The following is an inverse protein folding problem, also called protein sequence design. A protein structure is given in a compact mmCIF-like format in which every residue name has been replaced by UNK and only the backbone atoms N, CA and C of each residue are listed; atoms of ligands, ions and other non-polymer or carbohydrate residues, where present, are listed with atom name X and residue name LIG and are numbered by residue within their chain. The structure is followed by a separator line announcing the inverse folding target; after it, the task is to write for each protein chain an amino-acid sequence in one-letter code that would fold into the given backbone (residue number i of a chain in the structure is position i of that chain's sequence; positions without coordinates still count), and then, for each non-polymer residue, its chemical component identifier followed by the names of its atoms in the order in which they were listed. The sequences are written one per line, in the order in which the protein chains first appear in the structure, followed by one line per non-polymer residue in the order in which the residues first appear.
data_IF_466943501251
#
_entry.id   IF_466943501251
#
_cell.length_a   1.000
_cell.length_b   1.000
_cell.length_c   1.000
_cell.angle_alpha   90.00
_cell.angle_beta   90.00
_cell.angle_gamma   90.00
#
_symmetry.space_group_name_H-M   'P 1'
#
loop_
_entity.id
_entity.type
_entity.pdbx_description
1 polymer ?
#
# COMPACT_ATOMS: atom_id res chain seq x y z
N UNK A 1 8.45 -12.25 -13.81
CA UNK A 1 9.87 -12.14 -13.29
C UNK A 1 10.54 -12.84 -14.36
N UNK A 2 11.72 -11.82 -14.57
CA UNK A 2 12.54 -11.95 -15.85
C UNK A 2 13.21 -13.48 -15.34
N UNK A 3 14.25 -14.38 -16.46
CA UNK A 3 14.98 -15.64 -15.98
C UNK A 3 16.22 -14.61 -15.74
N UNK A 4 16.54 -15.35 -14.80
CA UNK A 4 18.26 -15.01 -14.67
C UNK A 4 18.79 -13.25 -14.51
N UNK A 5 19.46 -12.82 -14.35
CA UNK A 5 20.04 -11.54 -14.24
C UNK A 5 19.20 -10.60 -15.15
N UNK A 6 18.84 -11.34 -16.25
CA UNK A 6 17.71 -9.70 -17.35
C UNK A 6 17.02 -8.94 -16.68
N UNK A 7 16.25 -9.28 -15.55
CA UNK A 7 15.44 -9.01 -15.02
C UNK A 7 16.12 -7.36 -14.53
N UNK A 8 17.21 -7.44 -13.99
CA UNK A 8 18.03 -6.40 -13.54
C UNK A 8 18.56 -5.46 -14.17
N UNK A 9 19.27 -5.93 -15.58
CA UNK A 9 19.87 -5.17 -16.52
C UNK A 9 18.52 -4.14 -17.14
N UNK A 10 17.61 -4.80 -17.46
CA UNK A 10 16.36 -4.52 -17.62
C UNK A 10 15.43 -3.34 -17.28
N UNK A 11 16.17 -3.19 -15.98
CA UNK A 11 15.23 -1.88 -14.91
C UNK A 11 16.99 -1.00 -14.85
N UNK A 12 17.78 -1.06 -15.16
CA UNK A 12 18.88 -0.68 -15.02
C UNK A 12 19.45 -0.59 -13.44
N UNK A 13 19.65 -1.73 -12.73
CA UNK A 13 19.33 -1.86 -11.27
C UNK A 13 21.19 -1.20 -11.16
N UNK A 14 21.53 -0.24 -9.78
CA UNK A 14 22.89 -0.27 -9.67
C UNK A 14 23.69 -1.91 -9.46
N UNK A 15 22.72 -2.79 -9.25
CA UNK A 15 23.63 -3.97 -9.03
C UNK A 15 22.54 -5.22 -9.81
N UNK A 16 23.15 -5.63 -10.56
CA UNK A 16 22.91 -6.31 -11.99
C UNK A 16 23.24 -7.87 -11.50
N UNK A 17 24.37 -8.57 -10.32
CA UNK A 17 24.85 -9.70 -9.77
C UNK A 17 23.85 -10.82 -9.49
N UNK A 18 22.12 -10.24 -9.25
CA UNK A 18 21.30 -11.11 -8.74
C UNK A 18 20.80 -12.41 -9.81
N UNK A 19 20.46 -12.93 -9.82
CA UNK A 19 19.55 -14.01 -10.28
C UNK A 19 18.33 -14.32 -9.29
N UNK A 20 17.77 -14.43 -10.27
CA UNK A 20 16.01 -14.65 -10.03
C UNK A 20 15.66 -15.46 -10.72
N UNK A 21 14.39 -16.85 -10.15
CA UNK A 21 14.11 -17.84 -10.85
C UNK A 21 12.81 -18.32 -10.11
N UNK A 22 12.17 -18.78 -10.83
CA UNK A 22 10.90 -19.35 -10.06
C UNK A 22 10.78 -20.96 -10.47
N UNK A 23 11.59 -21.51 -11.11
CA UNK A 23 11.82 -22.74 -11.57
C UNK A 23 12.84 -23.07 -10.99
N UNK A 24 12.09 -24.42 -10.07
CA UNK A 24 12.80 -24.92 -9.39
C UNK A 24 13.64 -26.27 -9.66
N UNK A 25 13.76 -26.53 -11.24
CA UNK A 25 14.85 -26.96 -11.36
C UNK A 25 16.34 -26.59 -11.60
N UNK A 26 15.97 -25.32 -12.22
CA UNK A 26 17.63 -24.62 -12.15
C UNK A 26 18.15 -24.71 -10.50
N UNK A 27 17.62 -24.75 -9.69
CA UNK A 27 18.16 -25.00 -8.40
C UNK A 27 19.00 -25.66 -7.68
N UNK A 28 19.03 -27.13 -8.20
CA UNK A 28 20.17 -28.06 -8.05
C UNK A 28 20.38 -28.07 -6.70
N UNK A 29 21.27 -27.96 -6.12
CA UNK A 29 21.56 -28.20 -4.54
C UNK A 29 21.14 -26.51 -4.10
N UNK A 30 19.97 -26.97 -3.91
CA UNK A 30 19.72 -25.21 -3.61
C UNK A 30 20.37 -24.59 -2.11
N UNK A 31 21.07 -25.50 -1.42
CA UNK A 31 21.98 -24.89 -0.11
C UNK A 31 23.08 -24.51 -0.97
N UNK A 32 22.89 -24.02 -2.07
CA UNK A 32 24.90 -22.94 -2.42
C UNK A 32 23.81 -21.50 -2.47
N UNK A 33 23.01 -21.62 -2.94
CA UNK A 33 22.74 -19.94 -2.58
C UNK A 33 22.26 -19.41 -1.25
N UNK A 34 22.80 -17.96 -1.55
CA UNK A 34 22.67 -16.93 -0.09
C UNK A 34 21.56 -17.25 0.17
N UNK A 35 20.81 -16.82 -0.52
CA UNK A 35 19.27 -16.46 -0.12
C UNK A 35 18.06 -17.68 -1.29
N UNK A 36 16.98 -17.88 -0.05
CA UNK A 36 15.94 -18.60 -0.98
C UNK A 36 14.69 -17.55 -0.14
N UNK A 37 13.89 -17.25 -1.51
CA UNK A 37 12.58 -16.20 -1.55
C UNK A 37 11.34 -17.40 -1.20
N UNK A 38 10.36 -17.37 -0.71
CA UNK A 38 9.41 -17.82 0.05
C UNK A 38 7.91 -16.59 -0.79
N UNK A 39 7.18 -16.84 -1.71
CA UNK A 39 6.12 -16.69 -2.12
C UNK A 39 5.17 -17.08 -0.68
N UNK A 40 4.55 -15.30 -0.11
CA UNK A 40 3.27 -15.73 0.89
C UNK A 40 2.03 -16.45 0.54
N UNK A 41 1.51 -16.14 -0.40
CA UNK A 41 -0.04 -16.71 -0.87
C UNK A 41 0.56 -18.07 -1.02
N UNK A 42 1.72 -18.37 -1.94
CA UNK A 42 1.83 -20.04 -2.19
C UNK A 42 2.29 -21.13 -0.87
N UNK A 43 3.19 -20.22 -0.19
CA UNK A 43 3.73 -21.31 1.32
C UNK A 43 2.71 -21.43 2.16
N UNK A 44 1.66 -20.64 2.51
CA UNK A 44 0.59 -20.78 3.29
C UNK A 44 -0.05 -22.71 2.93
N UNK A 45 -0.34 -22.96 1.76
CA UNK A 45 -0.96 -23.83 1.33
C UNK A 45 0.19 -25.28 0.91
N UNK A 46 1.39 -24.86 1.22
CA UNK A 46 2.63 -25.65 0.63
C UNK A 46 2.97 -27.13 2.11
N UNK A 47 2.53 -28.32 1.47
CA UNK A 47 3.10 -29.09 3.05
C UNK A 47 4.47 -29.19 3.20
N UNK A 48 4.40 -30.02 4.48
CA UNK A 48 6.36 -29.47 5.22
C UNK A 48 7.19 -30.09 4.23
N UNK A 49 6.60 -31.26 3.59
CA UNK A 49 7.26 -31.84 2.94
C UNK A 49 8.40 -31.23 1.93
N UNK A 50 7.43 -30.79 1.45
CA UNK A 50 7.89 -29.85 0.18
C UNK A 50 8.71 -28.77 0.66
N UNK A 51 8.57 -28.31 1.84
CA UNK A 51 9.70 -27.08 2.44
C UNK A 51 11.09 -27.79 2.09
N UNK A 52 11.76 -26.70 2.21
CA UNK A 52 13.60 -27.14 2.25
C UNK A 52 13.72 -28.00 3.35
N UNK A 53 14.22 -29.31 3.28
CA UNK A 53 14.92 -30.07 4.38
C UNK A 53 16.05 -29.67 4.60
N UNK A 54 17.04 -29.17 3.78
CA UNK A 54 18.50 -28.31 4.40
C UNK A 54 18.26 -27.72 4.44
N UNK A 55 19.86 -26.47 5.11
CA UNK A 55 19.82 -25.25 5.02
C UNK A 55 20.82 -25.16 5.81
N UNK A 56 22.08 -24.59 4.53
CA UNK A 56 23.53 -24.16 4.95
C UNK A 56 23.12 -22.75 6.07
N UNK A 57 24.48 -22.74 6.79
CA UNK A 57 24.47 -21.64 8.20
C UNK A 57 24.32 -20.17 7.36
N UNK A 58 24.48 -20.18 6.32
CA UNK A 58 24.88 -18.87 5.66
C UNK A 58 23.23 -18.79 5.02
N UNK A 59 22.83 -19.24 4.78
CA UNK A 59 21.31 -18.95 4.14
C UNK A 59 20.79 -18.43 4.82
N UNK A 60 19.86 -17.32 4.00
CA UNK A 60 18.49 -16.26 4.26
C UNK A 60 17.27 -16.90 3.93
N UNK A 61 16.50 -17.22 4.70
CA UNK A 61 14.95 -17.51 4.10
C UNK A 61 13.91 -16.38 4.38
N UNK A 62 13.51 -15.74 3.26
CA UNK A 62 13.01 -14.61 3.58
C UNK A 62 11.76 -14.79 2.66
N UNK A 63 10.53 -14.39 3.56
CA UNK A 63 9.04 -14.35 3.52
C UNK A 63 9.28 -13.16 2.10
N UNK A 64 8.14 -13.83 1.70
CA UNK A 64 7.59 -12.59 0.59
C UNK A 64 6.16 -12.26 0.36
N UNK A 65 5.49 -10.88 0.18
CA UNK A 65 4.17 -10.82 0.37
C UNK A 65 3.87 -9.34 -0.22
N UNK A 66 3.32 -9.42 -1.09
CA UNK A 66 3.17 -7.73 -1.29
C UNK A 66 0.51 -7.94 -0.91
N UNK A 67 0.94 -8.82 -0.86
CA UNK A 67 -0.95 -9.57 -0.29
C UNK A 67 -1.16 -9.03 1.03
N UNK A 68 -2.22 -9.34 1.42
CA UNK A 68 -2.47 -8.84 3.12
C UNK A 68 -2.69 -9.87 4.15
N UNK A 69 -1.76 -9.81 5.22
CA UNK A 69 -1.76 -10.41 6.04
C UNK A 69 -2.98 -11.35 6.39
N UNK A 70 -4.05 -10.43 6.22
CA UNK A 70 -5.55 -11.07 7.26
C UNK A 70 -6.08 -12.10 5.64
N UNK A 71 -5.74 -11.95 4.86
CA UNK A 71 -6.40 -12.62 3.83
C UNK A 71 -5.13 -13.85 3.56
N UNK A 72 -3.89 -13.72 3.72
CA UNK A 72 -3.34 -14.71 3.79
C UNK A 72 -2.14 -14.82 5.01
N UNK A 73 -2.93 -15.45 5.88
CA UNK A 73 -2.41 -15.75 7.40
C UNK A 73 -1.54 -16.47 7.34
N UNK A 74 -0.26 -17.10 8.19
CA UNK A 74 0.00 -17.64 8.31
C UNK A 74 0.08 -18.66 9.58
N UNK A 75 -0.96 -19.64 10.03
CA UNK A 75 -1.34 -20.19 10.86
C UNK A 75 -0.69 -21.41 11.59
N UNK A 76 0.64 -21.70 10.90
CA UNK A 76 1.70 -22.84 11.39
C UNK A 76 2.75 -22.32 11.92
N UNK A 77 2.70 -23.08 13.17
CA UNK A 77 4.19 -22.95 14.53
C UNK A 77 5.22 -23.76 13.44
N UNK A 78 5.33 -24.53 12.36
CA UNK A 78 6.48 -24.78 11.60
C UNK A 78 7.32 -23.43 10.51
N UNK A 79 6.51 -22.59 10.63
CA UNK A 79 7.32 -21.26 10.25
C UNK A 79 7.92 -19.89 11.26
N UNK A 80 7.06 -20.87 12.60
CA UNK A 80 8.10 -20.05 13.88
C UNK A 80 9.79 -20.23 13.58
N UNK A 81 10.33 -19.19 14.00
CA UNK A 81 12.30 -19.30 13.35
C UNK A 81 12.23 -19.99 12.34
N UNK A 82 11.59 -20.35 11.05
CA UNK A 82 11.72 -20.45 9.54
C UNK A 82 13.01 -19.32 8.94
N UNK A 83 11.88 -18.14 9.07
CA UNK A 83 12.72 -17.10 8.26
C UNK A 83 13.50 -16.15 9.10
N UNK A 84 14.24 -15.72 8.26
CA UNK A 84 15.33 -14.69 8.73
C UNK A 84 15.03 -13.05 8.64
N UNK A 85 14.28 -12.92 7.25
CA UNK A 85 14.25 -11.67 6.76
C UNK A 85 12.90 -11.57 6.29
N UNK A 86 12.33 -10.50 6.18
CA UNK A 86 11.07 -10.42 5.23
C UNK A 86 10.81 -9.39 4.50
N UNK A 87 10.53 -9.61 2.97
CA UNK A 87 10.19 -8.65 2.28
C UNK A 87 8.50 -8.67 1.79
N UNK A 88 7.84 -7.40 2.15
CA UNK A 88 6.58 -7.04 2.63
C UNK A 88 5.90 -5.90 2.53
N UNK A 89 4.68 -5.64 2.39
CA UNK A 89 4.42 -4.53 2.62
C UNK A 89 4.45 -3.61 4.30
N UNK A 90 4.81 -4.43 5.16
CA UNK A 90 4.83 -3.96 6.39
C UNK A 90 6.00 -3.13 6.69
N UNK A 91 5.90 -2.03 7.43
CA UNK A 91 6.80 -1.10 7.55
C UNK A 91 7.98 -1.66 8.64
N UNK A 92 7.72 -2.72 9.50
CA UNK A 92 9.02 -3.38 10.13
C UNK A 92 9.63 -4.32 9.03
N UNK A 93 9.54 -5.02 7.99
CA UNK A 93 10.15 -5.61 6.73
C UNK A 93 11.71 -5.22 6.73
N UNK A 94 12.58 -6.45 6.83
CA UNK A 94 14.10 -5.86 6.30
C UNK A 94 14.11 -5.05 4.57
N UNK A 95 13.32 -5.27 4.02
CA UNK A 95 12.64 -4.71 2.98
C UNK A 95 11.32 -4.75 3.05
N UNK A 96 11.29 -3.17 2.18
CA UNK A 96 9.68 -2.96 2.39
C UNK A 96 9.20 -3.20 0.80
N UNK A 97 8.26 -3.78 0.55
CA UNK A 97 7.62 -4.14 -0.54
C UNK A 97 6.35 -3.73 -0.69
N UNK A 98 6.43 -2.44 -0.78
CA UNK A 98 4.91 -1.81 -0.71
C UNK A 98 4.17 -1.28 -2.05
N UNK A 99 3.58 0.27 -2.15
CA UNK A 99 2.73 0.37 -3.23
C UNK A 99 3.26 1.60 -3.41
N UNK A 100 3.85 2.54 -2.88
CA UNK A 100 4.18 3.83 -2.51
C UNK A 100 5.36 4.17 -2.15
N UNK A 101 5.87 5.38 -2.82
CA UNK A 101 6.92 6.42 -2.02
C UNK A 101 6.69 7.76 -2.18
N UNK A 102 7.07 8.46 -0.71
CA UNK A 102 6.63 9.73 -0.42
C UNK A 102 8.11 10.96 -0.15
N UNK A 103 7.80 11.51 -1.52
CA UNK A 103 8.44 12.39 -1.17
C UNK A 103 8.79 13.89 -0.58
N UNK A 104 9.47 14.67 -0.04
CA UNK A 104 9.49 16.01 0.57
C UNK A 104 9.48 16.86 -0.94
N UNK A 105 9.60 18.30 -0.64
CA UNK A 105 9.76 19.37 -1.04
C UNK A 105 10.90 19.14 -1.98
N UNK A 106 11.78 18.72 -1.27
CA UNK A 106 13.65 18.55 -1.81
C UNK A 106 13.63 17.29 -2.64
N UNK A 107 12.52 16.80 -3.03
CA UNK A 107 12.39 15.52 -3.33
C UNK A 107 13.25 13.96 -3.00
N UNK A 108 13.17 14.12 -1.90
CA UNK A 108 14.05 12.89 -0.91
C UNK A 108 12.93 12.28 -0.72
N UNK A 109 13.12 11.24 -1.15
CA UNK A 109 12.35 9.78 0.07
C UNK A 109 12.26 9.96 1.61
N UNK A 110 11.01 10.23 2.08
CA UNK A 110 11.17 10.29 3.47
C UNK A 110 9.81 9.33 4.00
N UNK A 111 9.04 8.84 3.60
CA UNK A 111 8.49 7.82 3.84
C UNK A 111 7.62 6.50 2.74
N UNK A 112 6.78 5.88 2.91
CA UNK A 112 6.43 5.77 4.16
C UNK A 112 7.17 4.89 5.37
N UNK A 113 7.40 4.98 6.34
CA UNK A 113 7.80 4.62 7.77
C UNK A 113 6.73 4.65 9.06
N UNK A 114 7.22 3.97 10.10
CA UNK A 114 6.92 3.67 11.01
C UNK A 114 7.21 4.70 12.04
N UNK A 115 8.12 5.53 12.18
CA UNK A 115 8.07 7.02 12.72
C UNK A 115 7.79 7.91 11.64
N UNK A 116 6.95 8.26 11.34
CA UNK A 116 6.40 9.15 9.79
C UNK A 116 6.85 10.73 11.52
N UNK A 117 7.34 11.92 10.45
CA UNK A 117 7.29 12.98 10.86
C UNK A 117 7.18 13.95 10.01
N UNK A 118 5.68 14.51 9.93
CA UNK A 118 5.41 15.58 8.94
C UNK A 118 5.30 16.73 9.59
N UNK A 119 5.55 18.08 8.62
CA UNK A 119 5.55 19.22 9.31
C UNK A 119 4.04 19.56 9.78
N UNK A 120 4.32 20.28 10.55
CA UNK A 120 3.02 21.09 11.32
C UNK A 120 1.75 21.42 10.93
N UNK A 121 0.81 21.18 10.86
CA UNK A 121 -0.28 22.28 9.80
C UNK A 121 -0.14 23.11 9.74
N UNK A 122 -0.05 24.09 11.01
CA UNK A 122 0.24 25.47 10.93
C UNK A 122 1.41 26.20 10.46
N UNK A 123 2.78 25.15 9.78
CA UNK A 123 3.88 25.29 9.28
C UNK A 123 3.55 25.34 8.21
N UNK A 124 2.57 24.51 7.31
CA UNK A 124 2.25 24.02 6.30
C UNK A 124 1.81 25.40 5.44
N UNK A 125 3.23 25.50 4.03
CA UNK A 125 2.31 26.81 3.34
C UNK A 125 0.72 26.61 2.94
N UNK A 126 -0.03 27.69 2.90
CA UNK A 126 -1.52 27.35 2.23
C UNK A 126 -1.23 27.08 0.95
N UNK A 127 -2.49 26.45 0.20
CA UNK A 127 -2.39 26.18 -1.08
C UNK A 127 -2.16 26.59 -2.03
N UNK A 128 -1.79 26.51 -3.19
CA UNK A 128 -1.35 27.37 -4.34
C UNK A 128 -2.48 27.22 -5.27
N UNK A 129 -2.94 28.62 -5.79
CA UNK A 129 -3.77 29.09 -6.71
C UNK A 129 -4.28 28.33 -7.98
N UNK A 130 -3.49 27.17 -8.56
CA UNK A 130 -3.33 26.57 -9.40
C UNK A 130 -4.29 25.35 -8.56
N UNK A 131 -4.02 24.53 -7.64
CA UNK A 131 -4.89 23.52 -6.98
C UNK A 131 -5.68 24.09 -6.61
N UNK A 132 -5.63 25.30 -5.79
CA UNK A 132 -7.40 25.84 -5.84
C UNK A 132 -8.62 26.02 -6.91
N UNK A 133 -7.99 26.78 -8.16
CA UNK A 133 -8.73 26.48 -9.18
C UNK A 133 -9.04 24.82 -9.58
N UNK A 134 -8.61 24.35 -9.61
CA UNK A 134 -8.81 22.76 -10.08
C UNK A 134 -9.62 22.36 -8.64
N UNK A 135 -9.43 22.80 -7.62
CA UNK A 135 -10.70 22.25 -6.57
C UNK A 135 -11.96 22.65 -6.50
N UNK A 136 -11.93 23.98 -7.08
CA UNK A 136 -13.47 24.91 -7.43
C UNK A 136 -14.31 24.57 -8.55
N UNK A 137 -13.87 23.66 -9.35
CA UNK A 137 -14.99 23.02 -10.40
C UNK A 137 -15.35 21.94 -9.78
N UNK A 138 -15.01 21.02 -9.01
CA UNK A 138 -15.98 19.68 -8.31
C UNK A 138 -16.92 19.82 -8.12
N UNK A 139 -17.83 18.87 -8.61
CA UNK A 139 -19.17 18.47 -8.52
C UNK A 139 -20.27 17.71 -7.53
N UNK A 140 -19.43 16.33 -7.60
CA UNK A 140 -19.72 14.97 -7.33
C UNK A 140 -18.92 14.66 -5.48
N UNK A 141 -19.76 14.42 -4.92
CA UNK A 141 -19.49 13.83 -3.42
C UNK A 141 -18.46 12.82 -3.69
N UNK A 142 -18.56 11.43 -4.32
CA UNK A 142 -17.50 10.53 -3.87
C UNK A 142 -17.46 9.26 -4.98
N UNK A 143 -16.71 9.12 -5.12
CA UNK A 143 -15.99 7.79 -6.21
C UNK A 143 -15.40 6.56 -5.51
N UNK A 144 -15.51 5.58 -5.86
CA UNK A 144 -15.06 4.24 -5.61
C UNK A 144 -14.91 3.70 -6.61
N UNK A 145 -13.12 2.85 -6.85
CA UNK A 145 -13.27 1.99 -7.75
C UNK A 145 -13.07 0.97 -7.22
N UNK A 146 -13.79 -0.55 -7.70
CA UNK A 146 -13.60 -1.48 -6.53
C UNK A 146 -14.17 -2.33 -7.88
N UNK A 147 -13.56 -3.76 -7.64
CA UNK A 147 -13.81 -5.01 -8.57
C UNK A 147 -13.88 -6.14 -8.07
N UNK A 148 -13.70 -6.34 -6.46
CA UNK A 148 -13.69 -7.46 -5.47
C UNK A 148 -14.17 -6.84 -4.68
N UNK A 149 -16.19 -7.53 -4.80
CA UNK A 149 -17.13 -6.76 -3.97
C UNK A 149 -17.45 -7.97 -2.62
N UNK A 150 -16.54 -8.83 -2.75
CA UNK A 150 -16.63 -9.52 -1.59
C UNK A 150 -14.87 -10.00 -0.83
N UNK A 151 -15.00 -9.23 0.02
CA UNK A 151 -14.00 -8.77 0.67
C UNK A 151 -13.98 -8.71 2.44
N UNK A 152 -12.94 -9.35 3.18
CA UNK A 152 -12.98 -9.81 4.89
C UNK A 152 -13.13 -8.40 5.13
N UNK A 153 -12.38 -7.06 4.98
CA UNK A 153 -12.96 -6.29 5.22
C UNK A 153 -14.51 -6.01 5.92
N UNK A 154 -15.38 -6.45 4.87
CA UNK A 154 -16.93 -6.08 4.77
C UNK A 154 -17.15 -4.20 4.22
N UNK A 155 -16.26 -4.04 3.44
CA UNK A 155 -16.00 -2.53 3.02
C UNK A 155 -17.33 -2.55 2.35
N UNK A 156 -18.20 -3.72 1.87
CA UNK A 156 -19.29 -3.53 0.97
C UNK A 156 -20.59 -2.98 1.63
N UNK A 157 -20.51 -3.84 2.55
CA UNK A 157 -21.49 -3.44 3.43
C UNK A 157 -21.68 -2.05 4.23
N UNK A 158 -20.27 -1.39 4.41
CA UNK A 158 -19.89 -0.24 4.77
C UNK A 158 -20.43 0.59 4.07
N UNK A 159 -20.05 0.46 2.81
CA UNK A 159 -20.17 1.62 1.50
C UNK A 159 -21.84 1.68 1.29
N UNK A 160 -22.65 0.80 1.60
CA UNK A 160 -24.30 0.80 1.37
C UNK A 160 -24.61 1.56 2.74
N UNK A 161 -24.34 1.34 3.92
CA UNK A 161 -24.62 1.96 4.96
C UNK A 161 -24.04 3.35 5.40
N UNK A 162 -22.86 3.25 4.50
CA UNK A 162 -22.48 5.51 4.06
C UNK A 162 -23.37 6.10 3.08
N UNK A 163 -23.60 4.86 2.42
CA UNK A 163 -24.26 6.11 1.24
C UNK A 163 -25.22 5.88 1.47
N UNK A 164 -26.66 5.57 2.28
CA UNK A 164 -27.77 5.60 2.76
C UNK A 164 -27.78 7.13 3.85
N UNK A 165 -26.13 7.27 4.81
CA UNK A 165 -26.26 8.91 5.83
C UNK A 165 -25.76 9.57 4.57
N UNK A 166 -24.97 9.37 3.36
CA UNK A 166 -24.89 10.70 2.31
C UNK A 166 -26.18 10.55 1.72
N UNK A 167 -26.92 9.73 1.44
CA UNK A 167 -28.54 10.30 0.66
C UNK A 167 -29.18 11.36 2.00
N UNK A 168 -29.20 11.51 3.04
CA UNK A 168 -30.17 12.72 4.02
C UNK A 168 -29.44 14.01 3.34
N UNK A 169 -28.32 14.05 2.68
CA UNK A 169 -28.04 15.50 2.14
C UNK A 169 -27.96 15.71 1.14
N UNK A 170 -28.76 14.53 0.20
CA UNK A 170 -28.32 14.48 -1.38
C UNK A 170 -27.18 14.28 -1.88
N UNK A 171 -26.23 13.94 -1.67
CA UNK A 171 -25.10 13.40 -1.82
C UNK A 171 -24.58 11.91 -2.05
N UNK A 172 -24.15 11.42 -3.43
CA UNK A 172 -24.04 9.91 -3.82
C UNK A 172 -22.52 9.63 -3.98
N UNK A 173 -22.53 8.09 -4.14
CA UNK A 173 -20.77 7.42 -4.37
C UNK A 173 -21.43 7.05 -5.21
N UNK A 174 -20.64 7.30 -6.46
CA UNK A 174 -20.23 6.57 -7.42
C UNK A 174 -19.59 5.30 -7.72
N UNK A 175 -19.84 4.38 -7.91
CA UNK A 175 -19.37 2.95 -7.67
C UNK A 175 -18.96 2.41 -9.52
N UNK A 176 -17.30 2.56 -9.22
CA UNK A 176 -16.71 2.41 -10.80
C UNK A 176 -16.73 0.71 -10.80
N UNK A 177 -16.02 0.09 -11.89
CA UNK A 177 -15.76 -1.28 -11.75
C UNK A 177 -16.70 -2.55 -11.70
N UNK A 178 -16.32 -3.79 -11.27
CA UNK A 178 -17.45 -4.76 -11.51
C UNK A 178 -18.55 -4.82 -10.10
N UNK A 179 -18.33 -4.02 -9.14
CA UNK A 179 -18.75 -3.79 -8.06
C UNK A 179 -20.13 -2.36 -8.10
N UNK A 180 -20.22 -2.16 -9.13
CA UNK A 180 -21.09 -1.05 -9.74
C UNK A 180 -21.37 -0.85 -10.67
N UNK A 181 -22.41 -0.04 -11.02
CA UNK A 181 -22.99 0.22 -12.94
C UNK A 181 -22.08 0.90 -13.43
N UNK A 182 -20.94 2.04 -13.12
CA UNK A 182 -20.40 2.55 -13.87
C UNK A 182 -18.76 2.37 -13.91
N UNK A 183 -17.83 2.33 -15.59
CA UNK A 183 -16.60 1.87 -16.03
C UNK A 183 -15.88 2.84 -15.62
N UNK A 184 -14.21 1.76 -15.21
CA UNK A 184 -13.61 2.27 -15.34
C UNK A 184 -12.10 1.30 -15.57
N UNK A 185 -11.81 0.78 -16.64
CA UNK A 185 -11.28 -0.20 -17.14
C UNK A 185 -9.78 -0.21 -17.14
N UNK A 186 -8.72 -0.87 -16.36
CA UNK A 186 -7.68 -0.87 -16.25
C UNK A 186 -7.22 0.09 -17.70
N UNK A 187 -7.43 -0.36 -18.56
CA UNK A 187 -6.60 0.43 -19.94
C UNK A 187 -7.07 1.98 -20.02
N UNK A 188 -8.14 2.40 -18.99
CA UNK A 188 -8.84 3.86 -19.58
C UNK A 188 -7.75 4.57 -17.53
N UNK A 189 -7.25 3.98 -17.02
CA UNK A 189 -6.89 4.24 -15.46
C UNK A 189 -6.46 6.07 -15.50
N UNK A 190 -5.83 6.53 -16.48
CA UNK A 190 -5.62 7.72 -16.53
C UNK A 190 -7.06 8.75 -17.05
N UNK A 191 -7.63 8.44 -17.55
CA UNK A 191 -8.89 9.38 -17.77
C UNK A 191 -9.86 8.93 -17.04
N UNK A 192 -9.90 7.97 -16.31
CA UNK A 192 -10.48 7.70 -14.66
C UNK A 192 -9.83 8.40 -13.59
N UNK A 193 -8.78 8.67 -13.26
CA UNK A 193 -7.46 9.22 -12.85
C UNK A 193 -8.00 11.32 -12.98
N UNK A 194 -7.96 11.34 -14.05
CA UNK A 194 -8.63 12.56 -14.81
C UNK A 194 -9.86 13.14 -14.29
N UNK A 195 -10.89 12.13 -14.74
CA UNK A 195 -11.90 12.34 -13.98
C UNK A 195 -12.47 12.50 -12.47
N UNK A 196 -11.80 11.55 -12.04
CA UNK A 196 -11.24 11.79 -10.39
C UNK A 196 -10.82 13.13 -9.80
N UNK A 197 -10.08 13.52 -10.08
CA UNK A 197 -9.14 15.11 -10.34
C UNK A 197 -10.51 16.50 -10.40
N UNK A 198 -10.89 16.02 -11.61
CA UNK A 198 -11.80 17.13 -12.37
C UNK A 198 -13.62 16.96 -11.44
N UNK A 199 -13.99 16.00 -11.07
CA UNK A 199 -15.46 15.87 -11.00
C UNK A 199 -15.61 15.52 -8.94
N UNK A 200 -14.73 15.01 -8.75
CA UNK A 200 -14.82 14.33 -7.70
C UNK A 200 -14.49 15.30 -6.05
N UNK A 201 -14.95 15.81 -5.21
CA UNK A 201 -14.74 16.41 -3.79
C UNK A 201 -13.66 15.33 -3.11
N UNK A 202 -14.20 13.51 -3.14
CA UNK A 202 -13.68 12.64 -2.03
C UNK A 202 -13.49 10.95 -2.81
N UNK A 203 -12.91 10.24 -2.52
CA UNK A 203 -12.85 9.09 -2.71
C UNK A 203 -12.31 8.17 -1.52
N UNK A 204 -13.21 6.60 -1.74
CA UNK A 204 -13.02 5.77 -1.11
C UNK A 204 -11.92 4.89 -1.01
N UNK A 205 -11.23 5.56 -0.64
CA UNK A 205 -9.44 4.40 -0.63
C UNK A 205 -9.74 2.98 0.56
N UNK A 206 -10.90 2.39 0.23
CA UNK A 206 -11.24 1.47 1.51
C UNK A 206 -10.53 -0.30 0.52
N UNK A 207 -9.77 -0.26 1.80
CA UNK A 207 -9.01 -1.92 2.16
C UNK A 207 -9.84 -3.12 1.52
N UNK A 208 -9.25 -3.92 1.03
CA UNK A 208 -10.32 -5.25 0.86
C UNK A 208 -10.22 -5.97 2.18
N UNK A 209 -9.02 -5.53 2.64
CA UNK A 209 -8.69 -6.15 3.84
C UNK A 209 -8.11 -5.44 5.70
N UNK A 210 -8.31 -5.89 6.76
CA UNK A 210 -7.84 -5.03 7.80
C UNK A 210 -6.84 -5.63 8.53
N UNK A 211 -5.18 -5.04 7.91
CA UNK A 211 -4.30 -5.50 8.66
C UNK A 211 -3.16 -4.42 8.52
N UNK A 212 -2.56 -4.38 9.89
CA UNK A 212 -1.58 -3.39 10.39
C UNK A 212 -1.11 -3.08 8.68
N UNK A 213 -0.29 -1.86 8.38
CA UNK A 213 0.52 -0.82 7.41
C UNK A 213 -0.22 -1.58 6.48
N UNK A 214 -1.15 -2.28 5.97
CA UNK A 214 -1.56 -2.52 4.50
C UNK A 214 -2.27 -1.52 3.70
N UNK A 215 -1.46 -0.34 3.41
CA UNK A 215 -2.03 0.78 2.49
C UNK A 215 -1.61 0.56 0.66
N UNK A 216 -2.82 0.51 -0.02
CA UNK A 216 -2.44 -0.29 -1.51
C UNK A 216 -2.28 1.13 -2.35
N UNK A 217 -2.41 0.61 -3.71
CA UNK A 217 -2.34 1.52 -4.61
C UNK A 217 -4.03 2.38 -4.47
N UNK A 218 -4.78 1.76 -3.68
CA UNK A 218 -5.75 2.69 -3.89
C UNK A 218 -5.87 4.20 -2.89
N UNK A 219 -5.08 4.57 -2.19
CA UNK A 219 -4.92 5.19 -1.89
C UNK A 219 -3.67 6.79 -2.44
N UNK A 220 -3.29 5.89 -3.77
CA UNK A 220 -2.46 6.78 -4.26
C UNK A 220 -3.93 7.83 -5.91
N UNK A 221 -4.44 7.29 -6.20
CA UNK A 221 -5.87 7.62 -6.44
C UNK A 221 -5.90 8.86 -6.39
N UNK A 222 -7.00 9.23 -4.79
CA UNK A 222 -6.78 10.36 -4.76
C UNK A 222 -5.30 11.44 -3.91
N UNK A 223 -4.36 11.31 -3.83
CA UNK A 223 -3.34 11.46 -3.45
C UNK A 223 -2.39 12.17 -4.66
N UNK A 224 -2.69 11.44 -6.07
CA UNK A 224 -2.03 12.46 -7.10
C UNK A 224 -3.20 12.73 -7.90
N UNK A 225 -4.71 12.65 -7.54
CA UNK A 225 -5.32 13.65 -8.44
C UNK A 225 -5.99 14.50 -7.64
N UNK A 226 -5.80 15.44 -6.65
CA UNK A 226 -5.97 16.02 -5.72
C UNK A 226 -7.48 16.23 -5.38
N UNK A 227 -7.92 14.92 -4.67
CA UNK A 227 -9.29 14.12 -4.03
C UNK A 227 -8.96 14.05 -3.23
N UNK A 228 -10.05 14.41 -1.72
CA UNK A 228 -9.72 13.64 -0.34
C UNK A 228 -9.86 12.70 -0.32
N UNK A 229 -8.51 12.16 0.10
CA UNK A 229 -9.50 10.37 0.23
C UNK A 229 -9.95 10.13 1.77
N UNK A 230 -11.04 9.24 1.73
CA UNK A 230 -11.53 8.59 2.87
C UNK A 230 -11.54 7.49 3.12
N UNK A 231 -10.61 6.90 4.33
CA UNK A 231 -9.97 5.40 4.12
C UNK A 231 -10.41 4.67 4.96
N UNK A 232 -10.56 3.58 4.95
CA UNK A 232 -10.82 2.14 5.86
C UNK A 232 -9.64 1.07 5.61
N UNK A 233 -9.28 0.98 6.50
CA UNK A 233 -8.39 -0.19 6.69
C UNK A 233 -7.95 -0.18 8.18
N UNK A 234 -6.58 -1.41 8.11
CA UNK A 234 -5.87 -1.37 9.62
C UNK A 234 -4.80 -1.29 9.94
N UNK A 235 -4.20 -0.29 8.40
CA UNK A 235 -2.96 0.71 8.59
C UNK A 235 -3.39 1.83 9.67
N UNK A 236 -1.79 2.54 10.21
CA UNK A 236 -2.25 3.74 10.91
C UNK A 236 -2.06 4.46 9.92
N UNK A 237 -3.05 5.49 9.02
CA UNK A 237 -2.47 6.28 7.96
C UNK A 237 -1.44 7.26 8.34
N UNK A 238 -1.40 7.74 9.37
CA UNK A 238 -0.14 8.75 10.05
C UNK A 238 0.89 8.26 9.72
N UNK A 239 1.60 7.14 8.97
CA UNK A 239 2.82 6.46 8.20
C UNK A 239 2.80 6.50 6.95
N UNK A 240 1.76 7.48 6.38
CA UNK A 240 1.36 7.45 5.06
C UNK A 240 0.74 8.83 4.22
N UNK A 241 0.40 9.60 5.36
CA UNK A 241 -0.17 10.91 4.88
C UNK A 241 -0.22 11.84 6.01
N UNK A 242 -0.55 12.77 6.22
CA UNK A 242 -0.52 13.80 7.09
C UNK A 242 -1.82 13.74 7.64
N UNK A 243 -2.23 14.11 9.07
CA UNK A 243 -4.08 13.96 9.31
C UNK A 243 -4.58 14.93 9.30
N UNK A 244 -4.12 15.78 8.78
CA UNK A 244 -5.12 16.76 7.66
C UNK A 244 -5.83 16.55 6.72
N UNK A 245 -4.76 15.46 6.08
CA UNK A 245 -5.08 14.90 4.86
C UNK A 245 -6.09 14.41 4.52
N UNK A 246 -6.80 13.54 5.13
CA UNK A 246 -8.00 12.30 4.91
C UNK A 246 -9.11 12.70 5.73
N UNK A 247 -10.23 11.19 5.58
CA UNK A 247 -11.22 11.63 6.69
C UNK A 247 -11.11 9.77 6.56
N UNK A 248 -11.34 9.43 7.90
CA UNK A 248 -11.29 7.63 8.34
C UNK A 248 -12.41 7.40 9.00
N UNK A 249 -12.85 6.43 8.03
CA UNK A 249 -14.43 6.07 8.82
C UNK A 249 -14.45 4.99 9.61
N UNK A 250 -13.45 4.59 10.01
CA UNK A 250 -13.17 3.97 11.29
C UNK A 250 -13.07 4.69 12.97
N UNK A 251 -12.42 6.23 12.63
CA UNK A 251 -12.84 7.16 13.92
C UNK A 251 -13.52 7.74 13.63
N UNK A 252 -14.52 7.98 12.41
CA UNK A 252 -15.64 8.69 12.31
C UNK A 252 -17.18 8.07 12.81
N UNK A 253 -17.28 7.48 11.79
CA UNK A 253 -18.00 6.37 12.05
C UNK A 253 -18.92 6.95 10.45
N UNK A 254 -19.69 6.54 10.29
CA UNK A 254 -20.53 6.69 8.35
C UNK A 254 -21.22 7.96 8.67
N UNK A 255 -22.19 8.07 9.87
CA UNK A 255 -23.10 9.13 9.95
C UNK A 255 -22.26 10.67 10.10
N UNK A 256 -21.66 10.63 11.56
CA UNK A 256 -20.82 11.84 11.16
C UNK A 256 -19.38 11.98 10.34
N UNK A 257 -18.92 11.20 9.47
CA UNK A 257 -18.34 11.53 8.18
C UNK A 257 -19.72 11.83 7.14
N UNK A 258 -20.62 11.30 6.84
CA UNK A 258 -21.26 12.16 5.88
C UNK A 258 -21.63 13.61 6.13
N UNK A 259 -22.11 13.37 7.57
CA UNK A 259 -21.99 14.94 8.17
C UNK A 259 -20.78 16.02 7.86
N UNK A 260 -19.84 15.52 7.82
CA UNK A 260 -18.43 16.34 7.65
C UNK A 260 -18.44 16.71 6.49
N UNK A 261 -18.30 15.06 5.49
CA UNK A 261 -18.19 16.04 3.79
C UNK A 261 -19.44 16.72 3.70
N UNK A 262 -20.73 17.05 3.74
CA UNK A 262 -21.71 17.44 3.54
C UNK A 262 -21.11 19.27 3.68
N UNK A 263 -20.35 19.24 5.19
CA UNK A 263 -20.48 20.69 5.74
C UNK A 263 -18.75 21.29 4.84
N UNK A 264 -17.94 19.98 4.33
CA UNK A 264 -16.95 20.55 3.45
C UNK A 264 -17.33 21.39 2.07
N UNK A 265 -18.54 20.46 1.62
CA UNK A 265 -18.52 20.52 0.33
C UNK A 265 -19.40 22.42 0.65
N UNK A 266 -20.03 22.10 1.41
CA UNK A 266 -20.45 23.75 1.39
C UNK A 266 -20.07 24.70 1.92
N UNK A 267 -18.81 24.60 2.50
CA UNK A 267 -17.53 25.27 2.78
C UNK A 267 -16.26 24.99 2.03
N UNK A 268 -15.80 25.55 0.77
CA UNK A 268 -14.97 25.76 -0.06
C UNK A 268 -13.52 25.60 1.24
N UNK A 269 -13.39 27.07 2.09
CA UNK A 269 -12.10 27.02 2.45
C UNK A 269 -11.53 25.97 3.05
N UNK A 270 -12.73 25.22 3.78
CA UNK A 270 -12.39 24.37 4.83
C UNK A 270 -11.61 23.21 4.03
N UNK A 271 -12.74 23.08 3.35
CA UNK A 271 -12.52 21.48 1.79
C UNK A 271 -10.71 21.86 1.71
N UNK A 272 -10.21 23.08 1.01
CA UNK A 272 -9.19 23.46 0.37
C UNK A 272 -7.78 23.11 1.46
N UNK A 273 -7.95 23.35 2.72
CA UNK A 273 -7.22 23.05 3.80
C UNK A 273 -6.47 21.59 3.87
N UNK A 274 -7.38 21.02 3.02
CA UNK A 274 -6.99 19.24 3.08
C UNK A 274 -6.22 18.98 2.02
N UNK A 275 -5.48 19.96 1.09
CA UNK A 275 -4.29 20.01 0.40
C UNK A 275 -3.12 20.56 0.46
N UNK A 276 -3.21 21.29 1.89
CA UNK A 276 -2.14 22.14 2.20
C UNK A 276 -0.81 21.17 2.42
N UNK A 277 -0.70 19.97 2.16
CA UNK A 277 0.28 19.40 1.88
C UNK A 277 1.33 19.30 0.36
N UNK A 278 0.46 19.37 -0.35
CA UNK A 278 0.62 19.46 -2.00
C UNK A 278 2.16 19.88 -2.23
N UNK A 279 2.42 21.40 -1.39
CA UNK A 279 3.66 21.69 -1.64
C UNK A 279 4.73 21.50 -0.60
N UNK A 280 4.20 20.42 -0.24
CA UNK A 280 5.75 19.83 0.85
C UNK A 280 5.67 18.42 0.53
N UNK A 281 4.85 17.48 0.14
CA UNK A 281 4.68 16.17 0.15
C UNK A 281 4.32 15.48 -1.60
N UNK A 282 4.66 14.88 -2.21
CA UNK A 282 4.61 14.34 -3.72
C UNK A 282 4.23 12.59 -3.04
N UNK A 283 3.31 12.03 -3.53
CA UNK A 283 3.33 10.55 -3.74
C UNK A 283 3.68 10.09 -5.24
N UNK A 284 4.06 8.86 -5.00
CA UNK A 284 4.96 8.20 -6.17
C UNK A 284 4.36 6.61 -6.17
N UNK A 285 4.28 5.53 -7.55
CA UNK A 285 4.20 4.54 -7.08
C UNK A 285 5.43 3.55 -7.23
N UNK A 286 5.79 2.53 -6.72
CA UNK A 286 7.55 2.17 -6.14
C UNK A 286 8.26 2.15 -7.35
N UNK A 287 7.58 1.92 -9.06
CA UNK A 287 7.86 1.55 -9.94
C UNK A 287 8.70 3.13 -10.94
N UNK A 288 8.04 3.81 -10.17
CA UNK A 288 8.65 5.34 -10.94
C UNK A 288 10.15 5.56 -10.98
N UNK A 289 10.66 5.22 -10.14
CA UNK A 289 11.99 5.24 -10.11
C UNK A 289 13.12 4.07 -9.81
N UNK A 290 14.39 3.83 -10.42
CA UNK A 290 15.15 2.95 -10.09
C UNK A 290 15.62 2.82 -8.75
N UNK A 291 15.59 3.84 -7.67
CA UNK A 291 16.31 4.16 -6.44
C UNK A 291 14.78 3.85 -5.51
N UNK A 292 13.43 3.31 -6.08
CA UNK A 292 12.49 3.10 -5.40
C UNK A 292 11.86 1.64 -6.09
N UNK A 293 12.29 1.24 -6.71
CA UNK A 293 12.23 -0.10 -7.72
C UNK A 293 12.34 -1.28 -6.77
N UNK A 294 11.64 -1.95 -6.62
CA UNK A 294 11.62 -2.90 -5.36
C UNK A 294 12.43 -4.28 -5.57
N UNK A 295 12.72 -4.59 -7.22
CA UNK A 295 13.64 -5.87 -6.98
C UNK A 295 15.22 -4.87 -7.04
N UNK A 296 15.26 -3.74 -7.78
CA UNK A 296 16.33 -3.04 -7.90
C UNK A 296 17.06 -3.11 -6.16
N UNK A 297 16.09 -2.39 -5.24
CA UNK A 297 16.34 -2.42 -3.38
C UNK A 297 16.77 -3.57 -2.88
N UNK A 298 15.78 -4.99 -3.01
CA UNK A 298 16.21 -6.24 -2.88
C UNK A 298 17.44 -6.42 -3.36
N UNK A 299 18.07 -6.45 -4.52
CA UNK A 299 19.26 -6.63 -4.60
C UNK A 299 20.33 -5.67 -4.51
N UNK A 300 20.24 -4.49 -4.58
CA UNK A 300 20.95 -3.89 -3.22
C UNK A 300 21.55 -4.24 -1.96
N UNK A 301 20.18 -4.24 -1.59
CA UNK A 301 20.71 -4.98 -0.06
C UNK A 301 21.69 -6.47 0.11
N UNK A 302 20.95 -7.25 -1.15
CA UNK A 302 21.59 -8.42 -0.95
C UNK A 302 23.40 -7.92 -1.49
N UNK A 303 24.07 -7.23 -2.02
CA UNK A 303 25.37 -6.59 -2.20
C UNK A 303 25.87 -5.96 -0.82
N UNK A 304 24.75 -5.76 0.29
CA UNK A 304 25.75 -5.26 1.94
C UNK A 304 26.05 -6.26 2.57
N UNK A 305 27.28 -6.90 2.59
CA UNK A 305 28.02 -7.82 3.20
C UNK A 305 27.47 -8.33 4.88
N UNK A 306 27.22 -6.78 5.48
CA UNK A 306 27.05 -6.70 6.83
C UNK A 306 25.81 -7.42 7.33
N UNK A 307 24.76 -7.44 6.15
CA UNK A 307 23.38 -7.49 6.67
C UNK A 307 22.77 -8.75 6.09
N UNK A 308 24.02 -9.45 4.94
CA UNK A 308 23.37 -10.42 4.68
C UNK A 308 24.09 -11.64 5.83
N UNK A 309 25.40 -11.09 6.17
CA UNK A 309 26.32 -11.86 7.27
C UNK A 309 25.22 -11.88 8.83
N UNK A 310 24.74 -10.76 8.96
CA UNK A 310 24.24 -11.20 10.64
C UNK A 310 23.11 -11.50 10.73
N UNK A 311 23.72 -12.66 11.87
CA UNK A 311 22.05 -13.55 12.34
C UNK A 311 21.17 -13.27 12.83
N UNK A 312 19.93 -12.94 11.79
CA UNK A 312 18.62 -12.71 11.81
C UNK A 312 17.75 -13.74 12.36
N UNK A 313 16.76 -14.03 12.98
CA UNK A 313 15.91 -14.87 12.94
C UNK A 313 13.95 -14.29 13.48
N UNK A 314 13.04 -14.77 13.05
CA UNK A 314 11.58 -14.08 13.43
C UNK A 314 11.32 -15.21 14.32
N UNK A 315 11.61 -15.33 15.91
CA UNK A 315 10.93 -16.20 16.82
C UNK A 315 9.74 -16.64 16.07
N UNK A 316 9.12 -15.60 15.93
CA UNK A 316 7.59 -15.89 16.18
C UNK A 316 6.55 -15.39 15.03
N UNK A 317 7.36 -15.94 14.31
CA UNK A 317 7.04 -15.17 12.78
C UNK A 317 5.40 -15.44 12.50
N UNK A 318 4.35 -16.32 12.89
CA UNK A 318 3.03 -16.21 12.82
C UNK A 318 2.43 -14.75 13.71
N UNK A 319 3.18 -14.80 14.68
CA UNK A 319 2.68 -13.74 15.55
C UNK A 319 2.62 -12.05 15.10
N UNK A 320 3.96 -12.05 14.08
CA UNK A 320 4.35 -11.05 13.43
C UNK A 320 3.96 -10.36 12.10
N UNK A 321 3.26 -11.40 11.46
CA UNK A 321 2.56 -11.53 10.42
C UNK A 321 0.63 -11.39 10.42
N UNK A 322 0.52 -12.37 11.10
CA UNK A 322 -1.09 -11.88 11.40
C UNK A 322 -1.54 -11.07 12.04
N UNK A 323 -2.60 -10.53 11.57
CA UNK A 323 -3.80 -9.73 12.58
C UNK A 323 -3.90 -10.65 13.98
N UNK A 324 -4.19 -9.34 15.06
CA UNK A 324 -4.22 -10.10 16.47
C UNK A 324 -5.85 -10.76 16.09
N UNK A 325 -5.58 -12.05 16.89
CA UNK A 325 -6.56 -13.41 16.65
C UNK A 325 -7.41 -14.10 15.47
N UNK A 326 -6.33 -14.06 14.19
CA UNK A 326 -6.72 -14.52 12.84
C UNK A 326 -6.03 -16.30 12.75
N UNK A 327 -5.40 -16.42 13.75
CA UNK A 327 -4.84 -17.67 14.81
C UNK A 327 -4.82 -17.53 16.00
#
# INVERSE_FOLDING_TARGET
MGERDEGFHKRNCLYTNCIVTNNRSLLGDYTNFNVIVFNGPEIINLPKEELPQKRSKHQKYVFASIESSDNYPICRDDFNSFFNWTWTYKLSSEVQWGYMTIRDENKQIVGPKIDMNWMDFERMKPVSEDVKLKLGNKTKAAAWFVSNCFSRSRRSELTREFAAELAKYDLYIDIYGSCGTLKCSRNEEDACDNMLERDYFFYLSFENSLAEDYVTEKLLHPLKHLTVPIVYGGANYTRFMPDSAYLNVRELGVKKLAEKMNALIENPEDYIEYFRWTNHYSYHTKAESIETDEYCRFCSILNEEDLVKRKSVYENFSKWWNPPSRC
#
